data_IF_535170671243
#
_entry.id   IF_535170671243
#
_cell.length_a   1.000
_cell.length_b   1.000
_cell.length_c   1.000
_cell.angle_alpha   90.00
_cell.angle_beta   90.00
_cell.angle_gamma   90.00
#
_symmetry.space_group_name_H-M   'P 1'
#
loop_
_entity.id
_entity.type
_entity.pdbx_description
1 polymer ?
#
# COMPACT_ATOMS: atom_id res chain seq x y z
N UNK A 1 -16.13 25.54 6.66
CA UNK A 1 -14.32 25.22 6.39
C UNK A 1 -14.06 25.33 8.04
N UNK A 2 -13.68 24.63 9.09
CA UNK A 2 -12.73 24.52 10.12
C UNK A 2 -11.39 24.82 9.40
N UNK A 3 -10.20 26.11 9.58
CA UNK A 3 -9.61 26.00 9.87
C UNK A 3 -8.76 24.94 10.56
N UNK A 4 -7.64 23.72 10.05
CA UNK A 4 -6.63 23.52 11.01
C UNK A 4 -5.45 24.27 10.95
N UNK A 5 -5.33 24.63 12.44
CA UNK A 5 -4.02 25.57 12.56
C UNK A 5 -3.01 24.58 12.55
N UNK A 6 -2.04 25.01 12.03
CA UNK A 6 -1.03 24.25 11.42
C UNK A 6 0.31 24.37 12.34
N UNK A 7 0.22 25.38 13.43
CA UNK A 7 1.90 26.27 13.21
C UNK A 7 2.23 26.57 14.81
N UNK A 8 1.74 24.98 15.31
CA UNK A 8 2.67 25.04 16.55
C UNK A 8 3.66 24.22 16.97
N UNK A 9 5.05 24.28 17.63
CA UNK A 9 6.12 23.59 17.93
C UNK A 9 5.30 22.04 18.44
N UNK A 10 5.29 21.00 17.05
CA UNK A 10 5.37 19.54 17.40
C UNK A 10 6.32 19.17 18.66
N UNK A 11 5.42 18.33 19.48
CA UNK A 11 6.11 17.55 20.96
C UNK A 11 7.25 16.90 20.56
N UNK A 12 8.50 17.26 21.14
CA UNK A 12 9.67 16.50 20.63
C UNK A 12 9.48 14.79 20.62
N UNK A 13 8.78 14.72 21.47
CA UNK A 13 8.66 13.21 21.43
C UNK A 13 7.96 13.03 19.91
N UNK A 14 7.48 13.19 18.86
CA UNK A 14 6.49 13.37 17.75
C UNK A 14 7.97 13.52 17.02
N UNK A 15 8.45 14.92 16.98
CA UNK A 15 9.76 14.44 16.15
C UNK A 15 10.77 14.06 16.15
N UNK A 16 11.43 12.99 17.45
CA UNK A 16 12.02 11.96 17.21
C UNK A 16 11.71 10.87 16.66
N UNK A 17 10.12 10.15 16.99
CA UNK A 17 9.70 9.43 16.24
C UNK A 17 9.78 9.46 14.56
N UNK A 18 8.99 10.85 14.22
CA UNK A 18 9.09 10.76 13.02
C UNK A 18 10.54 10.97 12.24
N UNK A 19 11.69 11.31 12.99
CA UNK A 19 13.14 11.18 12.51
C UNK A 19 13.58 10.02 12.60
N UNK A 20 13.19 8.55 13.22
CA UNK A 20 13.52 7.16 13.23
C UNK A 20 12.52 6.61 11.92
N UNK A 21 11.18 6.57 11.86
CA UNK A 21 10.25 6.66 10.79
C UNK A 21 11.26 6.71 9.42
N UNK A 22 11.29 8.02 9.30
CA UNK A 22 11.69 8.54 7.89
C UNK A 22 12.89 8.04 7.94
N UNK A 23 14.11 7.44 8.79
CA UNK A 23 15.36 6.95 8.46
C UNK A 23 15.27 5.65 8.67
N UNK A 24 14.03 4.80 9.34
CA UNK A 24 13.70 3.17 8.70
C UNK A 24 13.36 2.96 7.09
N UNK A 25 12.44 4.21 7.06
CA UNK A 25 11.81 3.62 5.34
C UNK A 25 12.88 4.00 4.37
N UNK A 26 13.72 5.11 4.51
CA UNK A 26 15.07 5.74 3.72
C UNK A 26 15.77 4.16 3.58
N UNK A 27 15.77 3.81 4.52
CA UNK A 27 16.64 2.54 5.02
C UNK A 27 16.13 1.14 4.82
N UNK A 28 15.03 1.01 4.41
CA UNK A 28 14.19 -0.37 3.62
C UNK A 28 14.33 -0.21 2.12
N UNK A 29 14.13 1.37 1.93
CA UNK A 29 13.78 1.33 0.46
C UNK A 29 15.33 1.44 -0.65
N UNK A 30 16.59 1.36 0.11
CA UNK A 30 17.36 1.02 -0.12
C UNK A 30 17.66 -0.63 -0.41
N UNK A 31 16.80 -1.35 0.24
CA UNK A 31 17.39 -3.06 -0.30
C UNK A 31 16.63 -3.64 -1.15
N UNK A 32 16.91 -4.32 -1.68
CA UNK A 32 16.73 -4.98 -2.99
C UNK A 32 15.03 -5.62 -2.88
N UNK A 33 14.29 -5.46 -3.65
CA UNK A 33 12.81 -5.73 -3.73
C UNK A 33 12.01 -6.95 -3.13
N UNK A 34 13.18 -8.24 -3.54
CA UNK A 34 12.76 -9.48 -2.77
C UNK A 34 12.88 -9.79 -1.50
N UNK A 35 14.63 -9.03 -0.90
CA UNK A 35 14.67 -8.81 0.43
C UNK A 35 13.45 -7.86 1.22
N UNK A 36 12.81 -7.12 0.81
CA UNK A 36 11.54 -6.11 1.15
C UNK A 36 10.43 -7.17 1.19
N UNK A 37 10.22 -8.14 0.06
CA UNK A 37 9.10 -8.51 0.38
C UNK A 37 9.57 -9.78 1.32
N UNK A 38 10.66 -10.51 1.57
CA UNK A 38 10.59 -12.02 2.61
C UNK A 38 10.61 -10.83 4.19
N UNK A 39 10.87 -9.60 4.43
CA UNK A 39 11.03 -8.55 5.55
C UNK A 39 9.42 -8.71 5.58
N UNK A 40 8.69 -8.09 4.83
CA UNK A 40 6.74 -7.77 4.69
C UNK A 40 6.08 -9.21 4.59
N UNK A 41 6.49 -10.41 4.31
CA UNK A 41 5.79 -11.94 4.38
C UNK A 41 6.23 -12.31 6.01
N UNK A 42 7.31 -11.87 6.88
CA UNK A 42 8.09 -12.40 7.87
C UNK A 42 6.75 -11.86 8.71
N UNK A 43 6.69 -10.44 8.11
CA UNK A 43 6.04 -9.04 9.65
C UNK A 43 4.70 -9.65 9.69
N UNK A 44 4.14 -9.95 8.37
CA UNK A 44 2.43 -10.11 8.04
C UNK A 44 2.35 -11.42 8.79
N UNK A 45 3.31 -12.19 8.08
CA UNK A 45 3.00 -13.82 9.30
C UNK A 45 3.31 -13.90 10.74
N UNK A 46 3.85 -13.23 11.18
CA UNK A 46 3.90 -12.52 13.00
C UNK A 46 2.82 -12.04 13.41
N UNK A 47 1.73 -11.07 12.78
CA UNK A 47 0.81 -10.35 12.55
C UNK A 47 0.01 -11.64 12.72
N UNK A 48 -0.24 -12.74 11.86
CA UNK A 48 -0.77 -13.83 11.79
C UNK A 48 -0.78 -14.52 12.99
N UNK A 49 0.14 -14.85 13.73
CA UNK A 49 0.05 -15.42 15.20
C UNK A 49 -0.81 -14.66 16.45
N UNK A 50 -0.40 -13.35 16.39
CA UNK A 50 -1.02 -12.69 17.26
C UNK A 50 -2.58 -11.92 17.29
N UNK A 51 -3.23 -11.73 18.54
CA UNK A 51 -4.58 -11.17 18.27
C UNK A 51 -4.49 -9.79 18.21
N UNK A 52 -5.17 -9.25 17.05
CA UNK A 52 -5.12 -8.07 16.27
C UNK A 52 -6.24 -7.90 15.27
N UNK A 53 -6.41 -7.00 15.01
CA UNK A 53 -8.07 -6.34 14.43
C UNK A 53 -7.51 -6.44 12.74
N UNK A 54 -6.53 -6.61 12.30
CA UNK A 54 -6.04 -7.16 10.88
C UNK A 54 -6.66 -8.39 10.57
N UNK A 55 -5.90 -9.17 11.48
CA UNK A 55 -6.38 -10.53 11.22
C UNK A 55 -7.41 -11.20 11.48
N UNK A 56 -7.98 -10.18 12.96
CA UNK A 56 -9.89 -10.54 13.34
C UNK A 56 -10.95 -10.12 11.95
N UNK A 57 -9.91 -9.38 11.17
CA UNK A 57 -10.93 -7.97 9.99
C UNK A 57 -11.01 -8.92 8.75
N UNK A 58 -9.67 -9.86 8.52
CA UNK A 58 -9.17 -10.74 7.24
C UNK A 58 -10.17 -11.64 7.18
N UNK A 59 -10.07 -12.38 8.35
CA UNK A 59 -10.74 -13.71 8.98
C UNK A 59 -12.46 -13.55 8.42
N UNK A 60 -12.85 -12.60 9.08
CA UNK A 60 -14.59 -12.18 8.78
C UNK A 60 -15.03 -11.54 7.49
N UNK A 61 -13.84 -11.20 7.16
CA UNK A 61 -14.01 -10.56 5.76
C UNK A 61 -14.27 -11.61 4.82
N UNK A 62 -12.94 -13.04 4.65
CA UNK A 62 -13.09 -14.10 3.93
C UNK A 62 -14.07 -14.80 4.35
N UNK A 63 -14.62 -15.20 5.41
CA UNK A 63 -16.05 -16.23 5.63
C UNK A 63 -17.40 -15.51 5.07
N UNK A 64 -17.52 -13.73 5.15
CA UNK A 64 -18.44 -13.05 4.55
C UNK A 64 -18.34 -13.44 2.95
N UNK A 65 -17.21 -13.13 2.26
CA UNK A 65 -17.09 -13.21 0.45
C UNK A 65 -16.88 -14.60 0.41
N UNK A 66 -16.03 -15.67 0.97
CA UNK A 66 -15.71 -17.13 0.34
C UNK A 66 -16.47 -17.81 1.41
N UNK A 67 -18.06 -17.78 1.61
CA UNK A 67 -18.54 -18.96 2.75
C UNK A 67 -18.58 -20.15 2.17
N UNK A 68 -18.16 -20.46 0.81
CA UNK A 68 -17.82 -22.12 0.89
C UNK A 68 -16.60 -22.63 1.00
N UNK A 69 -15.50 -21.88 1.40
CA UNK A 69 -14.43 -22.08 1.71
C UNK A 69 -14.63 -23.04 3.52
N UNK A 70 -13.66 -24.47 3.72
CA UNK A 70 -13.92 -24.54 4.84
C UNK A 70 -13.16 -23.43 5.93
N UNK A 71 -13.55 -23.58 7.39
CA UNK A 71 -12.34 -22.94 8.14
C UNK A 71 -11.20 -22.99 8.54
N UNK A 72 -10.64 -24.01 7.90
CA UNK A 72 -9.11 -24.32 7.57
C UNK A 72 -8.80 -23.37 6.19
N UNK A 73 -9.16 -23.50 5.17
CA UNK A 73 -9.07 -22.90 3.99
C UNK A 73 -9.08 -21.46 4.14
N UNK A 74 -9.78 -20.78 5.16
CA UNK A 74 -10.86 -19.68 5.55
C UNK A 74 -9.18 -18.89 6.26
N UNK A 75 -8.87 -19.78 7.25
CA UNK A 75 -7.49 -19.35 8.21
C UNK A 75 -6.08 -19.34 6.94
N UNK A 76 -6.06 -20.17 6.42
CA UNK A 76 -4.88 -20.31 5.51
C UNK A 76 -4.85 -19.18 4.29
N UNK A 77 -5.82 -18.70 3.88
CA UNK A 77 -6.01 -17.56 3.02
C UNK A 77 -5.79 -16.70 3.79
N UNK A 78 -6.44 -16.32 5.11
CA UNK A 78 -6.06 -15.02 5.81
C UNK A 78 -4.72 -15.50 6.33
N UNK A 79 -4.38 -15.80 6.32
CA UNK A 79 -2.47 -16.05 6.80
C UNK A 79 -1.66 -15.55 5.64
N UNK A 80 -2.37 -16.08 4.24
CA UNK A 80 -1.59 -15.66 3.03
C UNK A 80 -1.83 -14.16 2.79
N UNK A 81 -3.05 -13.64 2.99
CA UNK A 81 -3.64 -12.57 2.95
C UNK A 81 -2.70 -11.40 4.02
N UNK A 82 -2.36 -11.68 5.10
CA UNK A 82 -1.58 -11.36 6.22
C UNK A 82 -0.18 -10.82 5.72
N UNK A 83 0.14 -11.95 5.23
CA UNK A 83 1.57 -12.15 4.45
C UNK A 83 1.49 -11.24 3.14
N UNK A 84 1.03 -11.26 2.55
CA UNK A 84 0.91 -9.36 1.58
C UNK A 84 0.79 -8.40 1.90
N UNK A 85 -0.48 -7.87 2.72
CA UNK A 85 -0.66 -7.54 3.49
C UNK A 85 0.56 -6.87 3.92
N UNK A 86 1.70 -7.55 5.06
CA UNK A 86 2.82 -6.93 5.17
C UNK A 86 4.08 -6.78 4.21
N UNK A 87 3.92 -7.41 2.89
CA UNK A 87 4.75 -6.77 2.07
C UNK A 87 4.12 -5.66 1.25
N UNK A 88 3.27 -5.16 1.08
CA UNK A 88 2.73 -4.32 0.73
C UNK A 88 2.84 -2.75 1.65
N UNK A 89 2.86 -3.07 2.87
CA UNK A 89 3.41 -2.27 3.56
C UNK A 89 4.88 -2.01 3.73
N UNK A 90 5.47 -3.05 3.66
CA UNK A 90 7.13 -2.36 3.37
C UNK A 90 7.92 -2.10 2.61
N UNK A 91 6.71 -2.67 1.03
CA UNK A 91 7.25 -1.86 -0.82
C UNK A 91 7.15 -0.31 -0.38
N UNK A 92 6.06 0.29 0.24
CA UNK A 92 5.65 1.79 0.35
C UNK A 92 7.20 2.56 0.31
N UNK A 93 8.13 2.23 1.05
CA UNK A 93 9.89 2.70 0.84
C UNK A 93 10.28 2.79 -0.23
N UNK A 94 10.17 1.55 -0.77
CA UNK A 94 10.94 0.92 -2.10
C UNK A 94 9.75 1.98 -3.79
N UNK A 95 8.29 2.13 -3.27
CA UNK A 95 7.90 2.81 -4.29
C UNK A 95 8.10 4.05 -4.14
N UNK A 96 7.88 4.68 -2.80
CA UNK A 96 8.23 6.18 -3.08
C UNK A 96 9.57 7.02 -3.05
N UNK A 97 10.72 5.98 -2.56
CA UNK A 97 11.91 7.04 -2.83
C UNK A 97 13.11 6.47 -3.91
N UNK A 98 12.48 5.60 -4.30
CA UNK A 98 13.37 5.26 -5.67
C UNK A 98 13.23 5.96 -6.61
N UNK A 99 13.95 6.20 -8.10
CA UNK A 99 13.74 7.28 -9.12
C UNK A 99 12.49 6.32 -9.80
N UNK A 100 11.94 7.01 -10.43
CA UNK A 100 10.14 6.82 -10.89
C UNK A 100 10.71 5.68 -11.69
N UNK A 101 11.58 5.64 -12.81
CA UNK A 101 11.67 4.66 -13.72
C UNK A 101 11.90 3.58 -13.60
N UNK A 102 13.27 3.20 -12.27
CA UNK A 102 13.23 1.59 -11.43
C UNK A 102 11.98 1.34 -11.28
N UNK A 103 10.81 2.30 -10.91
CA UNK A 103 9.89 1.74 -10.03
C UNK A 103 8.86 1.26 -11.24
N UNK A 104 8.66 2.30 -12.28
CA UNK A 104 8.05 2.11 -12.97
C UNK A 104 8.10 0.34 -14.32
N UNK A 105 9.92 0.16 -14.15
CA UNK A 105 9.80 -0.87 -14.79
C UNK A 105 9.92 -2.42 -14.19
N UNK A 106 9.49 -2.35 -13.12
CA UNK A 106 8.68 -3.39 -11.87
C UNK A 106 7.46 -3.79 -12.88
N UNK A 107 7.06 -2.91 -13.46
CA UNK A 107 5.64 -3.20 -14.64
C UNK A 107 5.99 -4.25 -15.52
N UNK A 108 5.55 -5.45 -15.67
CA UNK A 108 6.10 -6.49 -16.72
C UNK A 108 5.01 -6.49 -17.73
N UNK A 109 3.62 -6.41 -17.44
CA UNK A 109 2.12 -6.22 -18.10
C UNK A 109 1.41 -5.58 -17.69
N UNK A 110 0.99 -5.44 -19.44
CA UNK A 110 -0.30 -4.15 -18.67
C UNK A 110 -1.28 -5.03 -19.53
N UNK A 111 -2.42 -5.39 -19.13
CA UNK A 111 -3.55 -5.50 -20.05
C UNK A 111 -4.51 -4.24 -19.97
N UNK A 112 -5.11 -4.65 -20.99
CA UNK A 112 -6.04 -3.36 -21.10
C UNK A 112 -5.49 -1.61 -20.97
N UNK A 113 -4.35 -1.25 -21.89
CA UNK A 113 -3.41 -0.40 -21.61
C UNK A 113 -4.47 0.43 -23.10
N UNK A 114 -5.31 0.02 -23.86
CA UNK A 114 -5.97 0.80 -24.85
C UNK A 114 -7.35 1.62 -24.08
N UNK A 115 -7.46 0.87 -22.95
CA UNK A 115 -8.79 1.53 -21.81
C UNK A 115 -8.46 3.05 -21.34
N UNK A 116 -7.11 3.33 -21.35
CA UNK A 116 -6.70 4.51 -20.63
C UNK A 116 -6.57 5.33 -21.45
N UNK A 117 -6.67 5.32 -22.93
CA UNK A 117 -6.95 6.38 -24.11
C UNK A 117 -7.68 7.09 -23.77
N UNK A 118 -8.07 8.33 -23.16
CA UNK A 118 -8.66 9.80 -23.37
C UNK A 118 -9.55 9.95 -24.28
N UNK A 119 -10.75 10.05 -25.21
CA UNK A 119 -11.27 10.54 -25.81
C UNK A 119 -10.95 12.48 -25.50
N UNK A 120 -10.94 12.84 -26.94
CA UNK A 120 -10.98 14.32 -26.92
C UNK A 120 -12.30 15.22 -26.73
N UNK A 121 -12.21 15.77 -25.63
CA UNK A 121 -13.22 16.20 -24.70
C UNK A 121 -13.64 15.24 -23.63
N UNK A 122 -12.88 14.66 -23.35
CA UNK A 122 -13.60 13.82 -21.92
C UNK A 122 -12.60 13.65 -21.13
N UNK A 123 -12.58 13.83 -20.25
CA UNK A 123 -11.90 12.79 -18.79
C UNK A 123 -12.15 11.23 -18.95
N UNK A 124 -11.02 10.59 -18.23
CA UNK A 124 -11.56 8.80 -17.46
C UNK A 124 -11.41 9.26 -16.03
N UNK A 125 -12.25 8.18 -15.35
CA UNK A 125 -12.27 7.89 -14.28
C UNK A 125 -11.93 6.37 -14.31
N UNK A 126 -10.69 5.99 -13.11
CA UNK A 126 -10.35 4.68 -13.41
C UNK A 126 -10.47 4.23 -11.28
N UNK A 127 -11.29 3.10 -11.46
CA UNK A 127 -11.69 2.53 -10.38
C UNK A 127 -10.18 1.71 -9.82
N UNK A 128 -9.75 2.04 -8.73
CA UNK A 128 -8.82 0.97 -8.60
C UNK A 128 -9.33 0.13 -7.14
N UNK A 129 -9.27 -1.22 -6.84
CA UNK A 129 -9.15 -1.92 -5.75
C UNK A 129 -8.17 -1.63 -4.92
N UNK A 130 -8.21 -1.41 -3.70
CA UNK A 130 -6.88 -1.56 -2.66
C UNK A 130 -6.73 -3.41 -2.65
N UNK A 131 -6.04 -3.85 -4.00
CA UNK A 131 -5.85 -5.59 -4.41
C UNK A 131 -4.23 -5.11 -5.01
N UNK A 132 -3.06 -6.04 -4.03
CA UNK A 132 -2.06 -6.03 -4.94
C UNK A 132 -1.31 -4.43 -4.58
N UNK A 133 -0.05 -4.67 -5.58
CA UNK A 133 0.46 -3.77 -5.61
C UNK A 133 0.17 -2.32 -5.68
N UNK A 134 -0.88 -1.68 -4.98
CA UNK A 134 -1.71 -0.81 -5.78
C UNK A 134 -1.18 0.40 -5.93
N UNK A 135 -0.35 0.72 -5.16
CA UNK A 135 1.00 2.64 -5.46
C UNK A 135 1.59 2.14 -6.40
N UNK A 136 1.67 0.91 -7.14
CA UNK A 136 2.42 1.00 -8.58
C UNK A 136 1.89 1.02 -9.45
N UNK A 137 0.66 0.51 -9.28
CA UNK A 137 -0.53 0.95 -10.25
C UNK A 137 -0.80 2.06 -10.04
N UNK A 138 -0.92 2.70 -9.08
CA UNK A 138 -1.31 4.29 -8.84
C UNK A 138 -0.44 5.27 -9.75
N UNK A 139 1.35 5.32 -9.28
CA UNK A 139 2.34 5.31 -10.09
C UNK A 139 2.29 5.20 -11.99
N UNK A 140 2.13 4.23 -12.28
CA UNK A 140 1.80 3.67 -13.89
C UNK A 140 1.03 4.41 -14.19
N UNK A 141 -0.12 4.82 -13.64
CA UNK A 141 -1.58 5.45 -14.18
C UNK A 141 -1.18 7.11 -14.40
N UNK A 142 -0.35 7.52 -13.08
CA UNK A 142 -0.03 8.82 -13.04
C UNK A 142 0.87 9.16 -14.06
N UNK A 143 1.63 8.24 -14.91
CA UNK A 143 2.84 8.44 -15.74
C UNK A 143 2.00 8.06 -17.64
N UNK A 144 0.37 7.58 -17.10
CA UNK A 144 -0.24 7.78 -18.62
C UNK A 144 -0.65 9.36 -18.82
N UNK A 145 -0.49 10.23 -17.86
CA UNK A 145 -0.67 11.84 -18.40
C UNK A 145 -1.25 12.52 -16.74
N UNK A 146 -1.54 13.74 -16.89
CA UNK A 146 -2.29 14.40 -15.79
C UNK A 146 -3.66 13.27 -14.87
N UNK A 147 -3.32 13.39 -13.73
CA UNK A 147 -4.62 12.60 -12.95
C UNK A 147 -4.38 13.26 -11.38
N UNK A 148 -6.04 13.52 -10.98
CA UNK A 148 -5.82 13.64 -10.11
C UNK A 148 -6.48 12.46 -9.06
N UNK A 149 -6.21 12.88 -7.97
CA UNK A 149 -6.15 11.98 -6.68
C UNK A 149 -6.97 12.19 -5.35
N UNK A 150 -8.22 11.64 -5.11
CA UNK A 150 -8.57 12.25 -3.57
C UNK A 150 -7.54 12.02 -2.61
N UNK A 151 -6.89 12.76 -1.74
CA UNK A 151 -6.11 12.94 -0.78
C UNK A 151 -6.98 13.31 0.98
N UNK A 152 -6.77 12.05 1.82
CA UNK A 152 -7.41 12.63 2.88
C UNK A 152 -6.03 12.93 3.67
N UNK A 153 -6.19 13.98 4.51
CA UNK A 153 -4.56 14.28 5.00
C UNK A 153 -4.75 13.63 6.14
N UNK A 154 -3.34 13.15 6.82
CA UNK A 154 -3.57 11.87 7.77
C UNK A 154 -3.20 13.04 9.13
N UNK A 155 -3.83 12.47 10.11
CA UNK A 155 -4.19 13.26 11.50
C UNK A 155 -2.27 13.13 12.10
N UNK A 156 -1.47 12.43 12.13
CA UNK A 156 -0.39 11.93 12.44
C UNK A 156 0.94 12.26 11.86
N UNK A 157 0.86 12.87 11.06
CA UNK A 157 1.94 13.55 9.57
C UNK A 157 2.71 15.00 9.85
#
# INVERSE_FOLDING_TARGET
MARIPADGPRPMGLVVKDWIARGLVRLVSRLPLPVIHRLGAVVGWAFSRWPNRQRRNALLNIGLCLPELSQDEQRRLRDRNLAEFGKTYMEIGYLWLRPLEQVLGLVREVRGADLLRRREGKGLIVLSPHIGAWELAGLYLASQGPTAIFYKPQKYL
#
